data_IF_330038643780
#
_entry.id   IF_330038643780
#
_cell.length_a   1.000
_cell.length_b   1.000
_cell.length_c   1.000
_cell.angle_alpha   90.00
_cell.angle_beta   90.00
_cell.angle_gamma   90.00
#
_symmetry.space_group_name_H-M   'P 1'
#
loop_
_entity.id
_entity.type
_entity.pdbx_description
1 polymer ?
#
# COMPACT_ATOMS: atom_id res chain seq x y z
N UNK A 1 -67.09 8.98 5.78
CA UNK A 1 -67.90 10.49 6.12
C UNK A 1 -67.42 11.61 5.66
N UNK A 2 -67.08 12.01 4.12
CA UNK A 2 -68.26 12.16 3.37
C UNK A 2 -66.90 12.75 2.18
N UNK A 3 -66.67 12.06 1.22
CA UNK A 3 -67.02 12.78 0.01
C UNK A 3 -67.42 14.14 -0.21
N UNK A 4 -66.97 14.76 -1.71
CA UNK A 4 -66.48 14.26 -2.92
C UNK A 4 -65.94 15.60 -3.78
N UNK A 5 -65.47 15.58 -4.91
CA UNK A 5 -65.27 16.29 -6.41
C UNK A 5 -64.23 17.63 -6.51
N UNK A 6 -63.62 17.69 -7.20
CA UNK A 6 -63.75 18.59 -8.53
C UNK A 6 -62.70 17.97 -9.47
N UNK A 7 -62.60 16.90 -10.74
CA UNK A 7 -63.38 18.19 -11.93
C UNK A 7 -62.48 18.09 -12.83
N UNK A 8 -62.16 17.70 -13.82
CA UNK A 8 -61.07 17.50 -14.81
C UNK A 8 -61.38 18.75 -16.39
N UNK A 9 -60.56 19.07 -16.89
CA UNK A 9 -60.54 19.35 -18.11
C UNK A 9 -59.36 19.44 -18.37
N UNK A 10 -59.17 19.11 -19.82
CA UNK A 10 -59.08 18.98 -21.08
C UNK A 10 -58.07 19.61 -21.52
N UNK A 11 -57.73 18.74 -21.86
CA UNK A 11 -56.64 19.27 -23.12
C UNK A 11 -56.81 19.79 -24.59
N UNK A 12 -56.90 21.21 -25.27
CA UNK A 12 -56.31 21.22 -26.62
C UNK A 12 -55.25 21.56 -27.48
N UNK A 13 -54.95 20.46 -28.16
CA UNK A 13 -53.44 20.50 -28.95
C UNK A 13 -54.41 21.97 -29.83
N UNK A 14 -53.14 22.56 -30.43
CA UNK A 14 -53.24 23.44 -31.52
C UNK A 14 -51.63 22.75 -32.53
N UNK A 15 -51.52 23.10 -34.00
CA UNK A 15 -50.76 22.31 -34.62
C UNK A 15 -50.04 23.70 -35.06
N UNK A 16 -48.70 23.52 -35.19
CA UNK A 16 -48.14 24.80 -36.14
C UNK A 16 -47.47 23.85 -37.10
N UNK A 17 -47.47 24.29 -38.27
CA UNK A 17 -47.11 23.70 -39.68
C UNK A 17 -45.73 24.16 -39.76
N UNK A 18 -45.02 22.88 -40.57
CA UNK A 18 -44.26 22.22 -41.14
C UNK A 18 -43.88 23.44 -41.91
N UNK A 19 -41.90 24.59 -41.76
CA UNK A 19 -42.22 25.46 -42.54
C UNK A 19 -40.73 24.54 -43.22
N UNK A 20 -40.68 24.01 -44.21
CA UNK A 20 -39.46 23.29 -44.92
C UNK A 20 -38.79 24.77 -45.21
N UNK A 21 -37.78 25.17 -44.61
CA UNK A 21 -36.06 26.07 -44.83
C UNK A 21 -35.16 24.90 -45.33
N UNK A 22 -35.09 25.17 -46.90
CA UNK A 22 -34.04 24.71 -47.14
C UNK A 22 -32.71 25.76 -47.04
N UNK A 23 -31.72 25.41 -46.42
CA UNK A 23 -30.71 26.10 -46.38
C UNK A 23 -29.50 25.47 -47.32
N UNK A 24 -28.52 25.94 -47.84
CA UNK A 24 -27.95 25.32 -48.80
C UNK A 24 -26.34 24.87 -48.11
N UNK A 25 -25.50 23.78 -47.76
CA UNK A 25 -24.59 22.98 -48.03
C UNK A 25 -23.21 24.28 -48.27
N UNK A 26 -22.71 24.78 -47.25
CA UNK A 26 -21.71 25.45 -47.46
C UNK A 26 -20.35 24.51 -46.56
N UNK A 27 -19.82 23.74 -47.29
CA UNK A 27 -18.51 23.00 -46.60
C UNK A 27 -17.68 24.49 -46.35
N UNK A 28 -17.34 24.63 -45.68
CA UNK A 28 -16.00 25.17 -44.75
C UNK A 28 -14.93 24.38 -44.29
N UNK A 29 -14.08 24.15 -44.89
CA UNK A 29 -13.01 23.20 -44.63
C UNK A 29 -12.18 23.98 -43.62
N UNK A 30 -12.28 24.05 -42.17
CA UNK A 30 -11.47 24.53 -41.24
C UNK A 30 -9.99 23.90 -40.85
N UNK A 31 -9.02 23.91 -41.72
CA UNK A 31 -7.83 23.10 -41.42
C UNK A 31 -7.06 23.44 -40.27
N UNK A 32 -7.41 22.91 -38.88
CA UNK A 32 -6.92 23.15 -37.66
C UNK A 32 -5.89 22.19 -37.86
N UNK A 33 -4.92 23.10 -38.44
CA UNK A 33 -3.18 22.83 -37.37
C UNK A 33 -3.23 22.55 -35.75
N UNK A 34 -3.81 21.38 -35.25
CA UNK A 34 -3.41 21.02 -33.96
C UNK A 34 -1.95 21.38 -33.37
N UNK A 35 -1.27 22.10 -33.37
CA UNK A 35 0.65 22.32 -32.49
C UNK A 35 -0.32 20.73 -31.28
N UNK A 36 0.21 19.68 -31.33
CA UNK A 36 0.26 18.65 -30.17
C UNK A 36 1.28 19.38 -29.40
N UNK A 37 1.14 20.21 -28.10
CA UNK A 37 1.59 20.01 -27.10
C UNK A 37 2.40 19.01 -26.46
N UNK A 38 3.38 18.83 -26.81
CA UNK A 38 4.14 17.26 -26.12
C UNK A 38 4.49 17.77 -24.79
N UNK A 39 3.47 17.16 -23.84
CA UNK A 39 3.69 17.50 -22.47
C UNK A 39 4.38 15.78 -21.91
N UNK A 40 4.64 15.41 -22.18
CA UNK A 40 5.76 13.96 -22.73
C UNK A 40 6.21 14.60 -20.89
N UNK A 41 5.89 13.81 -19.94
CA UNK A 41 6.68 13.63 -18.79
C UNK A 41 5.51 12.52 -17.75
N UNK A 42 5.61 11.70 -18.77
CA UNK A 42 4.98 10.00 -17.85
C UNK A 42 6.36 9.36 -17.75
N UNK A 43 7.11 9.56 -16.49
CA UNK A 43 7.93 8.39 -16.04
C UNK A 43 6.81 6.90 -16.21
N UNK A 44 7.08 6.44 -17.29
CA UNK A 44 7.01 4.99 -17.30
C UNK A 44 8.04 3.90 -16.75
N UNK A 45 7.85 3.97 -15.67
CA UNK A 45 8.80 2.93 -14.94
C UNK A 45 8.96 1.56 -16.12
N UNK A 46 10.29 1.52 -16.02
CA UNK A 46 10.86 0.52 -17.54
C UNK A 46 9.96 -0.86 -17.17
N UNK A 47 9.40 -1.24 -18.20
CA UNK A 47 8.28 -2.61 -17.72
C UNK A 47 9.36 -3.79 -17.24
N UNK A 48 9.21 -3.67 -15.97
CA UNK A 48 9.75 -5.31 -15.33
C UNK A 48 10.41 -4.52 -13.81
N UNK A 49 11.16 -3.34 -13.57
CA UNK A 49 12.00 -3.23 -12.37
C UNK A 49 11.14 -3.69 -11.01
N UNK A 50 9.81 -3.18 -11.00
CA UNK A 50 8.87 -3.70 -10.10
C UNK A 50 8.44 -4.94 -9.50
N UNK A 51 8.21 -5.60 -10.18
CA UNK A 51 7.85 -6.94 -10.51
C UNK A 51 9.60 -7.61 -9.55
N UNK A 52 10.12 -7.48 -10.58
CA UNK A 52 11.49 -8.09 -9.87
C UNK A 52 12.16 -7.78 -8.90
N UNK A 53 12.27 -6.29 -8.25
CA UNK A 53 12.02 -6.05 -7.40
C UNK A 53 11.16 -6.69 -5.86
N UNK A 54 10.08 -6.84 -6.19
CA UNK A 54 9.19 -7.13 -5.50
C UNK A 54 9.40 -8.83 -4.58
N UNK A 55 9.64 -9.85 -6.08
CA UNK A 55 10.65 -10.86 -5.91
C UNK A 55 11.70 -11.25 -5.07
N UNK A 56 12.96 -10.40 -5.52
CA UNK A 56 14.01 -10.32 -4.88
C UNK A 56 13.98 -9.95 -3.09
N UNK A 57 12.64 -8.91 -2.74
CA UNK A 57 12.34 -8.69 -1.40
C UNK A 57 11.66 -9.36 -0.65
N UNK A 58 10.82 -10.60 -1.50
CA UNK A 58 10.20 -11.71 -0.97
C UNK A 58 11.19 -12.66 -0.88
N UNK A 59 11.82 -12.85 -1.32
CA UNK A 59 12.98 -14.11 -1.30
C UNK A 59 14.24 -13.94 -0.09
N UNK A 60 14.32 -12.91 0.16
CA UNK A 60 15.69 -12.48 0.98
C UNK A 60 15.01 -12.20 2.50
N UNK A 61 13.21 -11.91 2.60
CA UNK A 61 12.98 -11.94 3.95
C UNK A 61 12.79 -13.47 4.73
N UNK A 62 13.19 -14.63 3.29
CA UNK A 62 12.90 -15.57 4.29
C UNK A 62 14.08 -16.09 4.52
N UNK A 63 15.14 -15.72 4.26
CA UNK A 63 16.62 -17.09 4.60
C UNK A 63 17.11 -16.17 5.39
N UNK A 64 16.51 -15.48 6.23
CA UNK A 64 17.60 -14.12 7.19
C UNK A 64 19.16 -14.04 6.84
N UNK A 65 19.78 -14.39 5.77
CA UNK A 65 20.84 -14.46 5.34
C UNK A 65 21.38 -13.56 3.86
N UNK A 66 21.46 -12.27 4.43
CA UNK A 66 21.30 -11.48 3.11
C UNK A 66 22.23 -11.44 2.34
N UNK A 67 21.87 -12.14 1.38
CA UNK A 67 22.84 -11.40 -0.21
C UNK A 67 22.21 -10.67 -0.94
N UNK A 68 22.12 -9.64 -0.13
CA UNK A 68 21.98 -8.21 -1.41
C UNK A 68 23.09 -7.67 -2.26
N UNK A 69 22.45 -8.63 -3.43
CA UNK A 69 23.89 -8.70 -4.84
C UNK A 69 23.66 -6.69 -5.01
N UNK A 70 24.28 -6.36 -5.89
CA UNK A 70 24.28 -4.68 -5.96
C UNK A 70 22.69 -4.46 -7.27
N UNK A 71 22.47 -5.83 -7.38
CA UNK A 71 21.46 -6.07 -8.45
C UNK A 71 20.00 -5.40 -7.37
N UNK A 72 19.96 -6.03 -6.19
CA UNK A 72 18.66 -5.45 -5.32
C UNK A 72 18.33 -3.63 -5.01
N UNK A 73 19.65 -3.35 -4.94
CA UNK A 73 19.75 -1.64 -4.38
C UNK A 73 20.03 -0.57 -6.08
N UNK A 74 20.15 -1.43 -7.12
CA UNK A 74 20.13 -0.62 -8.23
C UNK A 74 18.37 -0.86 -8.90
N UNK A 75 18.14 -2.01 -8.67
CA UNK A 75 16.20 -2.19 -8.78
C UNK A 75 15.88 -1.13 -8.04
N UNK A 76 16.05 -1.16 -6.54
CA UNK A 76 15.31 -0.37 -5.85
C UNK A 76 15.48 1.20 -5.84
N UNK A 77 16.32 1.89 -6.58
CA UNK A 77 16.94 3.07 -7.34
C UNK A 77 16.14 3.17 -8.71
N UNK A 78 15.93 2.51 -9.26
CA UNK A 78 15.15 2.62 -10.49
C UNK A 78 13.27 2.66 -10.24
N UNK A 79 13.00 1.90 -9.24
CA UNK A 79 11.49 1.76 -8.77
C UNK A 79 11.27 3.10 -7.60
N UNK A 80 12.08 3.75 -6.66
CA UNK A 80 11.89 4.78 -6.36
C UNK A 80 12.34 5.78 -6.95
N UNK A 81 12.52 6.16 -8.61
CA UNK A 81 12.61 7.39 -9.54
C UNK A 81 11.51 7.31 -9.77
N UNK A 82 10.21 6.23 -9.42
CA UNK A 82 8.81 6.49 -10.31
C UNK A 82 7.75 7.15 -9.52
N UNK A 83 8.21 7.00 -8.15
CA UNK A 83 7.83 7.08 -7.11
C UNK A 83 7.40 9.01 -6.89
N UNK A 84 6.50 9.67 -6.54
CA UNK A 84 5.83 10.65 -6.24
C UNK A 84 6.88 11.46 -5.08
N UNK A 85 7.36 12.45 -5.57
CA UNK A 85 7.86 13.53 -4.08
C UNK A 85 6.93 14.24 -3.78
N UNK A 86 6.10 13.82 -2.72
CA UNK A 86 5.31 14.78 -2.11
C UNK A 86 5.18 15.12 -0.72
N UNK A 87 4.99 16.36 -0.02
CA UNK A 87 4.48 16.73 1.45
C UNK A 87 3.68 15.32 1.90
N UNK A 88 3.97 15.16 3.19
CA UNK A 88 2.89 14.54 4.26
C UNK A 88 1.72 15.63 3.45
N UNK A 89 0.06 15.11 3.99
CA UNK A 89 -0.91 15.64 3.79
C UNK A 89 -1.34 16.15 5.48
N UNK A 90 -1.70 17.51 5.62
CA UNK A 90 -2.25 17.49 6.74
C UNK A 90 -3.20 17.01 7.88
N UNK A 91 -2.89 16.97 9.06
CA UNK A 91 -3.97 15.92 9.85
C UNK A 91 -4.96 17.08 10.35
N UNK A 92 -6.38 16.43 10.99
CA UNK A 92 -7.44 17.29 11.45
C UNK A 92 -7.84 16.55 12.47
N UNK A 93 -7.00 15.49 13.18
CA UNK A 93 -7.34 14.72 14.58
C UNK A 93 -7.53 13.53 15.11
N UNK A 94 -8.19 13.08 13.85
CA UNK A 94 -9.00 12.12 14.01
C UNK A 94 -8.10 10.12 13.45
N UNK A 95 -7.34 9.89 13.59
CA UNK A 95 -6.95 8.81 12.74
C UNK A 95 -7.37 7.48 13.19
N UNK A 96 -8.59 7.03 12.43
CA UNK A 96 -9.08 5.66 13.21
C UNK A 96 -8.31 4.57 12.42
N UNK A 97 -7.55 3.82 12.44
CA UNK A 97 -7.17 2.59 12.14
C UNK A 97 -8.07 2.24 11.24
N UNK A 98 -9.27 1.19 12.08
CA UNK A 98 -10.10 0.47 12.36
C UNK A 98 -11.11 1.35 10.96
N UNK A 99 -11.24 2.79 11.31
CA UNK A 99 -12.12 3.29 10.36
C UNK A 99 -11.54 2.92 8.71
N UNK A 100 -10.36 2.92 8.54
CA UNK A 100 -9.72 3.42 7.04
C UNK A 100 -9.00 1.79 6.45
N UNK A 101 -8.77 1.37 7.53
CA UNK A 101 -7.92 -0.20 6.91
C UNK A 101 -8.60 -1.51 7.56
N UNK A 102 -9.55 -1.22 8.15
CA UNK A 102 -10.22 -2.32 8.81
C UNK A 102 -9.99 -3.04 9.77
N UNK A 103 -10.83 -3.79 10.43
CA UNK A 103 -10.95 -4.19 12.20
C UNK A 103 -9.55 -5.48 12.22
N UNK A 104 -8.49 -4.88 12.38
CA UNK A 104 -7.27 -5.78 12.67
C UNK A 104 -7.39 -7.07 11.08
N UNK A 105 -6.61 -7.63 11.40
CA UNK A 105 -6.10 -8.90 10.48
C UNK A 105 -7.00 -9.30 9.68
N UNK A 106 -6.96 -9.32 8.21
CA UNK A 106 -8.16 -10.04 6.89
C UNK A 106 -8.23 -10.96 6.98
N UNK A 107 -8.97 -12.51 6.70
CA UNK A 107 -8.70 -13.54 6.02
C UNK A 107 -9.09 -13.01 4.64
N UNK A 108 -8.55 -12.63 3.87
CA UNK A 108 -7.91 -12.20 2.60
C UNK A 108 -8.87 -13.24 1.33
N UNK A 109 -8.57 -15.05 1.42
CA UNK A 109 -8.53 -15.84 0.75
C UNK A 109 -9.62 -16.54 1.41
N UNK A 110 -10.02 -16.71 2.12
CA UNK A 110 -11.38 -17.28 3.18
C UNK A 110 -11.28 -18.40 3.29
N UNK A 111 -9.77 -18.76 3.71
CA UNK A 111 -9.22 -19.97 4.26
C UNK A 111 -9.13 -20.50 5.66
N UNK A 112 -9.68 -19.20 6.23
CA UNK A 112 -9.77 -19.33 8.02
C UNK A 112 -8.97 -19.32 8.72
N UNK A 113 -8.06 -18.54 8.02
CA UNK A 113 -7.04 -18.47 8.55
C UNK A 113 -6.35 -16.89 8.51
N UNK A 114 -6.52 -16.03 9.10
CA UNK A 114 -6.46 -14.45 9.19
C UNK A 114 -5.07 -13.92 8.87
N UNK A 115 -4.23 -12.87 8.66
CA UNK A 115 -2.96 -12.69 8.35
C UNK A 115 -2.11 -12.53 9.34
N UNK A 116 -2.54 -11.95 10.54
CA UNK A 116 -1.55 -12.36 11.37
C UNK A 116 -0.97 -13.82 11.59
N UNK A 117 -2.49 -15.05 12.09
CA UNK A 117 -1.65 -16.56 11.38
C UNK A 117 -1.00 -16.73 10.62
N UNK A 118 -0.88 -16.33 9.36
CA UNK A 118 -0.41 -16.45 8.27
C UNK A 118 1.06 -15.67 8.25
N UNK A 119 1.36 -15.01 8.45
CA UNK A 119 2.65 -14.20 8.94
C UNK A 119 3.50 -14.59 9.57
N UNK A 120 2.60 -15.57 10.94
CA UNK A 120 3.51 -15.70 11.98
C UNK A 120 3.84 -17.54 11.44
N UNK A 121 2.79 -18.38 10.72
CA UNK A 121 2.85 -19.17 10.32
C UNK A 121 4.32 -19.60 9.32
N UNK A 122 4.32 -18.24 8.55
CA UNK A 122 5.29 -18.21 7.54
C UNK A 122 6.89 -17.73 7.80
N UNK A 123 6.59 -16.91 8.61
CA UNK A 123 7.99 -16.16 8.80
C UNK A 123 8.57 -16.78 10.08
N UNK A 124 8.16 -17.38 11.26
CA UNK A 124 8.34 -17.91 12.56
C UNK A 124 9.22 -19.80 11.97
N UNK A 125 10.40 -19.93 12.34
CA UNK A 125 11.07 -21.44 12.37
C UNK A 125 10.30 -22.22 13.51
N UNK A 126 10.62 -23.76 13.51
CA UNK A 126 9.89 -24.39 14.62
C UNK A 126 8.60 -24.28 15.28
N UNK A 127 7.77 -23.46 13.98
CA UNK A 127 6.08 -23.67 14.03
C UNK A 127 5.53 -24.33 14.54
N UNK A 128 4.79 -24.50 15.96
CA UNK A 128 3.54 -25.62 16.29
C UNK A 128 2.37 -24.80 16.26
N UNK A 129 1.70 -25.55 15.58
CA UNK A 129 0.15 -24.99 14.67
C UNK A 129 -0.99 -25.91 15.56
N UNK A 130 -1.67 -25.19 16.54
CA UNK A 130 -3.03 -25.51 17.33
C UNK A 130 -3.99 -26.51 16.54
N UNK A 131 -4.93 -27.12 16.74
CA UNK A 131 -5.76 -28.09 16.46
C UNK A 131 -6.78 -27.81 15.02
N UNK A 132 -6.56 -26.61 14.89
CA UNK A 132 -7.41 -26.01 13.83
C UNK A 132 -6.46 -25.88 12.56
N UNK A 133 -5.29 -26.06 12.80
CA UNK A 133 -4.10 -25.83 11.47
C UNK A 133 -3.82 -24.77 10.66
N UNK A 134 -4.43 -23.41 11.51
CA UNK A 134 -3.89 -22.28 11.26
C UNK A 134 -3.16 -21.14 12.51
N UNK A 135 -4.25 -21.36 14.00
CA UNK A 135 -3.28 -20.29 14.86
C UNK A 135 -2.12 -20.78 15.18
N UNK A 136 -0.83 -20.53 15.36
CA UNK A 136 0.48 -20.22 15.47
C UNK A 136 0.08 -20.13 17.42
N UNK A 137 0.43 -21.55 17.94
CA UNK A 137 0.63 -21.89 19.52
C UNK A 137 1.97 -21.24 19.89
N UNK A 138 2.78 -21.77 18.88
CA UNK A 138 4.20 -21.39 19.29
C UNK A 138 5.11 -21.16 17.97
N UNK A 139 6.82 -20.58 17.55
CA UNK A 139 7.42 -20.63 17.11
C UNK A 139 9.18 -19.99 17.67
N UNK A 140 10.00 -19.56 16.73
CA UNK A 140 10.67 -19.37 16.95
C UNK A 140 11.27 -18.34 15.92
N UNK A 141 10.98 -16.55 16.74
CA UNK A 141 11.19 -15.43 15.37
C UNK A 141 12.91 -15.60 15.53
N UNK A 142 13.57 -15.58 14.19
CA UNK A 142 14.96 -14.84 13.95
C UNK A 142 14.48 -13.27 13.83
N UNK A 143 14.40 -12.23 14.23
CA UNK A 143 13.88 -10.60 14.24
C UNK A 143 15.14 -10.18 13.43
N UNK A 144 14.19 -9.85 12.34
CA UNK A 144 15.32 -9.05 11.10
C UNK A 144 15.74 -7.14 11.09
N UNK A 145 14.24 -7.08 12.38
CA UNK A 145 14.51 -5.68 12.68
C UNK A 145 15.92 -5.50 13.60
N UNK A 146 15.96 -6.30 14.59
CA UNK A 146 17.00 -6.18 15.77
C UNK A 146 17.59 -7.31 16.25
N UNK A 147 18.06 -7.66 15.24
CA UNK A 147 18.78 -9.42 15.14
C UNK A 147 18.62 -10.47 16.53
N UNK A 148 17.65 -10.31 17.07
CA UNK A 148 17.51 -11.02 18.33
C UNK A 148 16.82 -12.57 17.64
N UNK A 149 16.73 -13.03 18.52
CA UNK A 149 16.16 -14.66 18.31
C UNK A 149 15.38 -14.70 19.41
N UNK A 150 13.64 -14.65 19.55
CA UNK A 150 13.21 -14.84 20.33
C UNK A 150 11.60 -15.74 20.02
N UNK A 151 11.67 -16.49 21.06
CA UNK A 151 10.54 -17.83 21.13
C UNK A 151 9.28 -17.37 21.48
N UNK A 152 8.80 -17.44 20.41
CA UNK A 152 6.95 -17.01 20.89
C UNK A 152 5.93 -17.88 21.24
N UNK A 153 5.06 -17.45 22.07
CA UNK A 153 4.79 -18.74 22.86
C UNK A 153 3.79 -17.84 23.30
N UNK A 154 2.22 -18.47 23.46
CA UNK A 154 1.10 -17.69 22.72
C UNK A 154 0.52 -18.09 24.23
N UNK A 155 0.25 -16.82 24.52
CA UNK A 155 0.05 -16.64 25.79
C UNK A 155 -0.47 -15.27 26.42
N UNK A 156 -1.09 -15.47 27.91
CA UNK A 156 -1.59 -13.51 28.29
C UNK A 156 0.05 -13.42 28.07
N UNK A 157 0.26 -12.10 27.88
CA UNK A 157 1.33 -11.31 28.21
C UNK A 157 2.68 -11.73 27.59
N UNK A 158 2.55 -12.52 26.90
CA UNK A 158 3.52 -13.44 25.85
C UNK A 158 3.08 -13.16 24.21
N UNK A 159 1.65 -13.23 23.78
CA UNK A 159 1.23 -12.90 22.20
C UNK A 159 1.82 -11.70 21.68
N UNK A 160 2.11 -10.74 22.93
CA UNK A 160 2.87 -9.51 22.61
C UNK A 160 3.88 -8.82 21.97
N UNK A 161 4.66 -10.31 22.81
CA UNK A 161 6.58 -10.17 22.31
C UNK A 161 6.58 -10.06 20.98
N UNK A 162 5.81 -10.84 20.06
CA UNK A 162 6.28 -10.73 18.68
C UNK A 162 4.75 -9.83 18.13
N UNK A 163 4.92 -8.53 17.45
CA UNK A 163 4.16 -8.17 16.85
C UNK A 163 3.91 -8.28 15.75
N UNK A 164 3.46 -7.87 14.46
CA UNK A 164 3.54 -7.66 13.36
C UNK A 164 3.21 -6.24 13.00
N UNK A 165 4.52 -5.57 12.94
CA UNK A 165 5.03 -4.24 11.98
C UNK A 165 4.02 -4.17 10.51
N UNK A 166 3.97 -3.08 10.65
CA UNK A 166 3.51 -2.84 9.20
C UNK A 166 4.73 -1.73 8.00
N UNK A 167 5.61 -2.44 7.68
CA UNK A 167 6.68 -2.09 7.27
C UNK A 167 6.50 -0.39 6.26
N UNK A 168 5.76 -0.13 5.43
CA UNK A 168 4.95 1.31 5.75
C UNK A 168 4.19 1.33 6.53
N UNK A 169 4.05 2.31 8.10
CA UNK A 169 3.30 2.28 9.17
C UNK A 169 2.04 2.98 8.11
N UNK A 170 0.98 2.32 8.60
CA UNK A 170 -0.45 2.74 7.98
C UNK A 170 -0.72 4.23 8.25
N UNK A 171 -0.18 4.82 9.12
CA UNK A 171 -0.66 5.97 9.51
C UNK A 171 0.68 7.09 8.41
N UNK A 172 1.37 6.59 8.28
CA UNK A 172 2.46 7.20 7.24
C UNK A 172 1.60 6.96 5.86
N UNK A 173 1.22 6.01 5.38
CA UNK A 173 0.81 5.68 3.99
C UNK A 173 -0.69 6.53 4.14
N UNK A 174 -1.57 6.56 5.04
CA UNK A 174 -2.77 7.23 5.16
C UNK A 174 -1.99 8.87 4.75
N UNK A 175 -1.31 9.34 5.44
CA UNK A 175 -0.37 11.03 4.72
C UNK A 175 0.38 11.23 3.31
N UNK A 176 0.52 9.50 2.73
CA UNK A 176 1.52 9.92 1.78
C UNK A 176 0.58 8.56 0.88
N UNK A 177 -0.84 9.22 0.86
CA UNK A 177 -1.83 8.67 -0.47
C UNK A 177 -2.80 7.41 -0.63
N UNK A 178 -2.85 7.06 0.87
CA UNK A 178 -3.75 5.68 1.29
C UNK A 178 -5.15 6.46 1.05
N UNK A 179 -5.08 7.42 1.25
CA UNK A 179 -6.57 8.04 1.74
C UNK A 179 -7.22 8.68 -0.01
N UNK A 180 -6.08 8.42 -0.96
CA UNK A 180 -7.28 8.16 -2.46
C UNK A 180 -7.47 6.91 -2.85
N UNK A 181 -6.94 6.11 -1.73
CA UNK A 181 -7.29 4.60 -2.46
C UNK A 181 -8.66 3.89 -1.78
N UNK A 182 -9.53 3.23 -2.82
CA UNK A 182 -11.01 2.26 -2.17
C UNK A 182 -10.26 1.92 -0.53
N UNK A 183 -11.83 1.59 0.19
CA UNK A 183 -11.87 0.63 1.14
C UNK A 183 -10.77 -0.85 1.11
N UNK A 184 -11.26 -1.22 -0.01
CA UNK A 184 -10.40 -2.44 -0.43
C UNK A 184 -8.98 -2.36 -1.04
N UNK A 185 -8.72 -1.43 -1.51
CA UNK A 185 -7.14 -1.42 -1.69
C UNK A 185 -6.70 -0.93 0.07
N UNK A 186 -7.07 -0.29 0.98
CA UNK A 186 -6.33 0.09 1.92
C UNK A 186 -6.54 -0.75 2.59
N UNK A 187 -7.61 -2.21 2.82
CA UNK A 187 -7.51 -3.44 3.22
C UNK A 187 -6.80 -4.48 2.61
N UNK A 188 -6.05 -4.11 1.91
CA UNK A 188 -5.03 -4.72 0.88
C UNK A 188 -3.62 -4.54 1.45
N UNK A 189 -3.39 -3.07 1.55
CA UNK A 189 -2.57 -2.71 1.73
C UNK A 189 -2.47 -3.08 3.60
N UNK A 190 -3.29 -2.92 4.25
CA UNK A 190 -2.95 -3.14 5.81
C UNK A 190 -2.97 -4.99 5.81
N UNK A 191 -2.91 -5.81 4.71
CA UNK A 191 -2.59 -7.36 5.15
C UNK A 191 -1.85 -7.93 3.58
N UNK A 192 -1.26 -7.34 3.29
CA UNK A 192 -0.29 -7.36 2.38
C UNK A 192 0.86 -8.05 2.86
N UNK A 193 1.57 -9.31 2.79
CA UNK A 193 2.83 -9.67 3.34
C UNK A 193 4.29 -8.79 2.50
N UNK A 194 4.34 -8.70 1.66
CA UNK A 194 5.31 -7.54 1.38
C UNK A 194 5.06 -6.43 2.77
N UNK A 195 4.13 -5.75 2.94
CA UNK A 195 4.12 -4.68 3.76
C UNK A 195 3.55 -5.51 5.22
N UNK A 196 4.18 -6.37 6.02
CA UNK A 196 4.03 -7.18 6.92
C UNK A 196 5.73 -7.71 7.43
N UNK A 197 5.99 -7.35 8.65
CA UNK A 197 7.01 -7.91 9.58
C UNK A 197 7.22 -8.39 10.82
N UNK A 198 7.10 -9.78 11.46
CA UNK A 198 7.35 -10.55 12.39
C UNK A 198 8.11 -9.09 13.19
N UNK A 199 8.30 -8.94 14.53
CA UNK A 199 9.51 -8.26 14.92
C UNK A 199 8.82 -7.95 16.57
N UNK A 200 9.84 -7.97 17.36
CA UNK A 200 9.68 -7.67 18.81
C UNK A 200 8.85 -6.36 19.18
N UNK A 201 8.03 -6.16 20.63
CA UNK A 201 7.28 -5.43 20.72
C UNK A 201 8.17 -4.23 20.80
N UNK A 202 8.98 -4.13 21.29
CA UNK A 202 9.63 -2.70 21.77
C UNK A 202 10.35 -1.85 20.23
N UNK A 203 10.87 -2.91 19.35
CA UNK A 203 10.66 -2.09 17.72
C UNK A 203 9.77 -1.42 17.20
N UNK A 204 8.58 -2.45 17.38
CA UNK A 204 7.72 -1.93 16.69
C UNK A 204 7.30 -0.89 17.23
N UNK A 205 7.23 -0.48 18.51
CA UNK A 205 7.01 0.57 19.87
C UNK A 205 7.70 1.72 19.33
N UNK A 206 9.01 1.61 19.12
CA UNK A 206 9.92 2.44 18.81
C UNK A 206 9.46 3.46 17.34
N UNK A 207 9.20 2.66 16.47
CA UNK A 207 8.79 2.84 15.19
C UNK A 207 7.89 4.02 14.74
N UNK A 208 6.92 3.70 15.71
CA UNK A 208 5.81 4.21 15.46
C UNK A 208 4.86 4.57 14.06
N UNK A 209 4.62 5.24 13.43
CA UNK A 209 4.77 5.74 12.05
C UNK A 209 5.31 6.66 11.76
N UNK A 210 6.94 6.25 11.90
CA UNK A 210 8.16 6.43 11.34
C UNK A 210 7.84 6.45 10.08
N UNK A 211 8.58 7.23 8.68
CA UNK A 211 9.14 6.62 7.66
C UNK A 211 10.66 6.51 7.72
N UNK A 212 11.66 6.04 6.18
CA UNK A 212 12.99 5.84 6.73
C UNK A 212 13.58 7.02 6.82
N UNK A 213 12.98 8.39 7.09
CA UNK A 213 14.05 9.34 7.41
C UNK A 213 14.13 9.90 8.67
N UNK A 214 13.32 9.04 9.76
CA UNK A 214 12.66 9.34 10.83
C UNK A 214 13.36 7.65 11.85
N UNK A 215 12.92 6.70 11.31
CA UNK A 215 13.54 5.45 12.09
C UNK A 215 13.83 4.02 10.57
N UNK A 216 15.19 3.52 11.36
CA UNK A 216 15.11 2.46 10.51
C UNK A 216 15.52 1.35 11.35
N UNK A 217 15.52 0.06 10.80
CA UNK A 217 15.57 -0.95 11.87
C UNK A 217 16.98 -1.01 12.53
N UNK A 218 17.00 -0.99 14.24
CA UNK A 218 18.59 -1.38 14.71
C UNK A 218 19.29 -2.07 14.19
N UNK A 219 18.89 -3.38 13.50
CA UNK A 219 20.20 -4.00 13.09
C UNK A 219 20.53 -3.61 11.51
N UNK A 220 21.60 -2.83 11.34
CA UNK A 220 21.83 -2.23 9.85
C UNK A 220 21.94 -2.85 8.88
N UNK A 221 22.32 -5.01 9.22
CA UNK A 221 22.61 -5.40 7.78
C UNK A 221 20.59 -5.62 7.38
N UNK A 222 19.91 -5.24 7.46
CA UNK A 222 18.55 -5.40 7.61
C UNK A 222 17.54 -4.13 6.76
N UNK A 223 18.92 -2.60 6.62
CA UNK A 223 18.65 -1.54 5.83
C UNK A 223 18.37 -1.31 4.59
N UNK A 224 18.93 -2.22 3.71
CA UNK A 224 18.64 -2.05 2.36
C UNK A 224 17.20 -2.88 2.04
N UNK A 225 16.81 -4.20 2.61
CA UNK A 225 16.29 -5.00 2.79
C UNK A 225 14.95 -4.34 3.10
N UNK A 226 14.61 -3.76 4.03
CA UNK A 226 13.74 -3.03 4.50
C UNK A 226 13.35 -1.52 4.28
N UNK A 227 14.44 -0.51 3.57
CA UNK A 227 14.31 0.37 2.30
C UNK A 227 13.52 -0.15 0.80
N UNK A 228 13.92 -1.05 0.70
CA UNK A 228 13.64 -1.87 -1.02
C UNK A 228 12.00 -2.42 -0.98
N UNK A 229 11.59 -2.84 -0.04
CA UNK A 229 10.04 -2.98 0.80
C UNK A 229 9.48 -2.21 0.98
N UNK A 230 9.76 -0.92 1.58
CA UNK A 230 8.74 0.58 1.60
C UNK A 230 8.71 0.71 0.31
N UNK A 231 9.88 0.69 -0.62
CA UNK A 231 9.90 1.11 -2.26
C UNK A 231 8.81 0.45 -2.46
N UNK A 232 8.96 -1.07 -2.54
CA UNK A 232 8.00 -1.69 -3.65
C UNK A 232 6.62 -1.43 -3.06
N UNK A 233 6.69 -1.73 -1.52
CA UNK A 233 4.82 -1.17 -1.27
C UNK A 233 4.19 0.51 -1.58
N UNK A 234 5.21 1.28 -1.64
CA UNK A 234 4.73 2.77 -2.13
C UNK A 234 4.47 2.40 -3.21
N UNK A 235 5.28 2.01 -4.32
CA UNK A 235 4.74 1.70 -5.77
C UNK A 235 3.94 0.75 -6.28
N UNK A 236 3.51 -0.25 -4.90
CA UNK A 236 2.72 -1.49 -5.90
C UNK A 236 0.97 -0.33 -5.48
N UNK A 237 0.94 0.50 -4.46
CA UNK A 237 -0.50 1.10 -3.73
C UNK A 237 -0.38 2.74 -4.17
N UNK A 238 0.38 2.93 -5.54
CA UNK A 238 0.54 4.65 -5.88
C UNK A 238 0.75 5.57 -4.96
N UNK A 239 1.48 5.11 -3.74
CA UNK A 239 1.82 6.11 -2.69
C UNK A 239 3.06 7.05 -2.83
N UNK A 240 3.13 8.33 -2.18
CA UNK A 240 4.63 8.99 -2.33
C UNK A 240 4.93 8.85 -1.61
N UNK A 241 6.43 9.33 -1.80
CA UNK A 241 7.58 9.74 -0.58
C UNK A 241 7.90 11.53 -0.07
N UNK A 242 7.89 11.35 0.74
CA UNK A 242 8.44 12.96 1.13
C UNK A 242 9.95 12.71 0.73
N UNK A 243 10.26 14.16 0.25
CA UNK A 243 11.77 15.15 0.09
C UNK A 243 12.52 13.72 0.99
N UNK A 244 12.81 14.48 2.42
CA UNK A 244 13.28 13.91 3.48
C UNK A 244 13.52 12.19 3.57
N UNK A 245 12.14 11.85 3.11
CA UNK A 245 12.39 9.93 2.66
C UNK A 245 13.33 9.49 1.61
N UNK A 246 12.55 10.13 0.20
CA UNK A 246 13.62 10.09 -0.29
C UNK A 246 15.21 10.33 -0.44
N UNK A 247 15.40 11.21 0.11
CA UNK A 247 16.94 11.39 0.27
C UNK A 247 17.43 10.33 1.11
N UNK A 248 17.12 9.97 2.68
CA UNK A 248 17.39 9.10 2.90
C UNK A 248 17.07 7.55 2.64
N UNK A 249 16.07 6.95 1.43
CA UNK A 249 15.96 5.85 0.85
C UNK A 249 17.09 5.60 0.06
N UNK A 250 17.46 6.51 -0.75
CA UNK A 250 18.90 6.85 -1.69
C UNK A 250 19.88 6.53 -0.68
N UNK A 251 20.30 7.34 0.41
CA UNK A 251 21.58 6.96 1.10
C UNK A 251 21.79 5.72 1.53
N UNK A 252 20.56 5.29 2.08
CA UNK A 252 20.64 3.53 2.44
C UNK A 252 21.27 2.51 1.38
N UNK A 253 20.46 3.24 0.24
CA UNK A 253 20.93 2.04 -0.88
C UNK A 253 22.20 2.17 -1.24
N UNK A 254 22.67 3.46 -1.55
CA UNK A 254 24.00 3.58 -1.87
C UNK A 254 25.12 2.95 -0.76
N UNK A 255 24.64 2.37 -0.27
CA UNK A 255 25.38 1.83 0.51
C UNK A 255 25.37 0.55 1.13
N UNK A 256 24.46 -0.38 0.29
CA UNK A 256 24.06 -1.14 -0.22
C UNK A 256 25.37 -1.82 -1.28
N UNK A 257 25.90 -3.08 -0.75
CA UNK A 257 27.39 -3.57 -1.69
C UNK A 257 27.39 -5.02 -1.04
#
# INVERSE_FOLDING_TARGET
MTEIHRSATSSRTRPRALARVVAPLSLVALLLTGCSADLGNDAETPDGALPILSQSVTEAGEDGETQVDDSLADTALEVLDTIPVAPKTEWDGYFQRAEYFGDGWADLDGDRCNTRQEMLAEQLEEVELNRDGCRVDSGVLHDPYTGETVEFIRGQGTSDDVQIDHVVALYNAWRTGAQDLTQEERLQLANDPLNLQPTVDWANDEKESSDASQWLPPDESYHCTYVARQIVVKANYGLWVTEAEDEAMREVLADCN
#
